data_IF_701371628099
#
_entry.id   IF_701371628099
#
_cell.length_a   1.000
_cell.length_b   1.000
_cell.length_c   1.000
_cell.angle_alpha   90.00
_cell.angle_beta   90.00
_cell.angle_gamma   90.00
#
_symmetry.space_group_name_H-M   'P 1'
#
loop_
_entity.id
_entity.type
_entity.pdbx_description
1 polymer ?
#
# COMPACT_ATOMS: atom_id res chain seq x y z
N UNK A 1 -18.34 15.27 -33.95
CA UNK A 1 -18.72 13.82 -34.42
C UNK A 1 -19.62 13.32 -33.23
N UNK A 2 -20.48 12.96 -32.93
CA UNK A 2 -21.07 12.20 -31.69
C UNK A 2 -20.84 11.03 -31.71
N UNK A 3 -21.12 10.47 -30.06
CA UNK A 3 -20.92 9.03 -30.03
C UNK A 3 -21.95 8.29 -30.68
N UNK A 4 -21.69 6.67 -31.17
CA UNK A 4 -23.31 6.59 -31.61
C UNK A 4 -24.21 6.30 -30.94
N UNK A 5 -25.45 6.85 -30.59
CA UNK A 5 -26.56 6.52 -30.35
C UNK A 5 -26.76 5.41 -29.15
N UNK A 6 -26.45 3.89 -29.59
CA UNK A 6 -26.31 2.73 -28.87
C UNK A 6 -25.59 2.71 -27.88
N UNK A 7 -23.92 3.18 -28.21
CA UNK A 7 -22.69 3.17 -27.30
C UNK A 7 -23.41 4.62 -26.29
N UNK A 8 -24.26 5.34 -26.75
CA UNK A 8 -24.71 6.93 -25.67
C UNK A 8 -25.46 6.32 -24.63
N UNK A 9 -26.46 5.74 -25.70
CA UNK A 9 -27.74 4.57 -24.41
C UNK A 9 -27.33 3.89 -23.52
N UNK A 10 -26.06 2.77 -24.02
CA UNK A 10 -25.75 1.89 -23.18
C UNK A 10 -24.38 2.19 -21.73
N UNK A 11 -23.96 3.34 -22.16
CA UNK A 11 -23.06 4.27 -21.08
C UNK A 11 -23.82 4.98 -20.57
N UNK A 12 -25.32 5.60 -20.76
CA UNK A 12 -25.77 6.10 -19.74
C UNK A 12 -26.51 5.24 -18.95
N UNK A 13 -26.92 4.57 -19.34
CA UNK A 13 -27.42 3.07 -18.39
C UNK A 13 -26.98 2.48 -17.78
N UNK A 14 -24.78 2.54 -17.87
CA UNK A 14 -24.09 1.72 -17.40
C UNK A 14 -24.01 3.37 -15.71
N UNK A 15 -23.93 4.79 -16.64
CA UNK A 15 -23.77 5.01 -15.16
C UNK A 15 -25.23 5.37 -14.46
N UNK A 16 -26.37 4.91 -15.02
CA UNK A 16 -27.60 5.24 -14.02
C UNK A 16 -27.60 4.15 -13.42
N UNK A 17 -26.75 2.93 -12.98
CA UNK A 17 -26.62 2.28 -12.48
C UNK A 17 -25.91 2.41 -11.24
N UNK A 18 -25.17 3.55 -11.11
CA UNK A 18 -24.58 4.15 -10.08
C UNK A 18 -23.24 3.21 -10.03
N UNK A 19 -21.92 2.93 -10.80
CA UNK A 19 -21.27 1.93 -10.65
C UNK A 19 -20.41 2.68 -9.30
N UNK A 20 -19.14 2.06 -8.86
CA UNK A 20 -18.19 2.14 -7.63
C UNK A 20 -16.68 2.54 -8.63
N UNK A 21 -16.59 2.05 -9.60
CA UNK A 21 -15.03 2.11 -10.18
C UNK A 21 -15.74 2.01 -12.05
N UNK A 22 -14.95 2.54 -12.81
CA UNK A 22 -15.17 2.59 -13.99
C UNK A 22 -13.05 2.58 -14.66
N UNK A 23 -13.63 1.23 -15.71
CA UNK A 23 -12.30 0.70 -16.68
C UNK A 23 -12.41 1.04 -17.69
N UNK A 24 -11.22 1.13 -18.49
CA UNK A 24 -11.57 1.57 -19.98
C UNK A 24 -10.50 0.82 -20.67
N UNK A 25 -10.79 -0.23 -21.31
CA UNK A 25 -9.64 -0.90 -22.37
C UNK A 25 -9.64 -0.06 -23.81
N UNK A 26 -8.74 0.94 -23.73
CA UNK A 26 -8.26 1.43 -25.08
C UNK A 26 -8.27 0.61 -25.79
N UNK A 27 -7.40 -0.58 -25.79
CA UNK A 27 -7.43 -1.49 -27.06
C UNK A 27 -8.91 -2.36 -27.29
N UNK A 28 -9.43 -3.25 -26.53
CA UNK A 28 -10.44 -3.64 -27.19
C UNK A 28 -11.54 -2.90 -27.51
N UNK A 29 -11.59 -1.62 -26.81
CA UNK A 29 -12.95 -0.75 -26.82
C UNK A 29 -13.42 -1.32 -26.41
N UNK A 30 -13.43 -1.78 -24.45
CA UNK A 30 -14.34 -1.86 -24.02
C UNK A 30 -14.73 -1.34 -23.08
N UNK A 31 -15.29 -0.65 -22.11
CA UNK A 31 -16.00 -0.43 -20.83
C UNK A 31 -16.34 -1.08 -19.80
N UNK A 32 -15.66 -1.87 -18.71
CA UNK A 32 -16.05 -1.99 -17.38
C UNK A 32 -16.81 -1.12 -16.49
N UNK A 33 -17.57 -1.47 -15.68
CA UNK A 33 -17.97 -0.74 -14.75
C UNK A 33 -18.41 -2.09 -13.33
N UNK A 34 -17.52 -1.08 -12.34
CA UNK A 34 -18.08 -2.31 -11.28
C UNK A 34 -19.01 -1.69 -10.07
N UNK A 35 -19.71 -2.42 -10.51
CA UNK A 35 -21.47 -2.32 -9.65
C UNK A 35 -21.06 -2.80 -8.17
N UNK A 36 -21.99 -2.73 -7.28
CA UNK A 36 -21.98 -3.56 -6.21
C UNK A 36 -22.34 -4.89 -5.92
N UNK A 37 -22.43 -5.72 -7.08
CA UNK A 37 -23.67 -6.73 -7.23
C UNK A 37 -22.64 -7.76 -8.30
N UNK A 38 -21.62 -6.84 -9.18
CA UNK A 38 -20.85 -7.17 -10.27
C UNK A 38 -20.70 -6.33 -11.31
N UNK A 39 -20.00 -6.94 -11.86
CA UNK A 39 -19.05 -5.82 -13.39
C UNK A 39 -20.11 -5.81 -14.37
N UNK A 40 -20.41 -4.72 -15.17
CA UNK A 40 -21.13 -4.30 -16.05
C UNK A 40 -20.07 -4.47 -17.26
N UNK A 41 -20.73 -4.53 -18.43
CA UNK A 41 -19.57 -4.29 -19.72
C UNK A 41 -20.02 -3.69 -20.74
N UNK A 42 -19.47 -2.86 -21.30
CA UNK A 42 -20.11 -2.18 -22.71
C UNK A 42 -18.63 -2.63 -23.55
N UNK A 43 -19.15 -2.92 -24.61
CA UNK A 43 -18.14 -2.94 -26.07
C UNK A 43 -18.78 -1.88 -27.12
N UNK A 44 -17.70 -0.93 -27.27
CA UNK A 44 -17.92 -0.12 -27.50
C UNK A 44 -17.93 -0.09 -29.37
N UNK A 45 -18.59 0.51 -29.90
CA UNK A 45 -18.69 0.43 -31.80
C UNK A 45 -18.63 1.72 -32.42
N UNK A 46 -17.49 1.80 -32.66
CA UNK A 46 -16.64 3.67 -32.38
C UNK A 46 -17.09 3.98 -34.55
N UNK A 47 -17.91 4.71 -34.44
CA UNK A 47 -18.00 5.66 -35.92
C UNK A 47 -17.62 6.57 -36.70
N UNK A 48 -16.36 6.36 -35.78
CA UNK A 48 -14.93 7.80 -35.96
C UNK A 48 -13.48 6.96 -35.54
N UNK A 49 -12.81 7.75 -35.74
CA UNK A 49 -11.58 7.41 -35.23
C UNK A 49 -11.64 6.27 -33.97
N UNK A 50 -10.76 5.70 -32.95
CA UNK A 50 -10.83 5.21 -32.08
C UNK A 50 -10.09 6.52 -30.88
N UNK A 51 -9.36 6.76 -31.30
CA UNK A 51 -8.67 7.92 -30.64
C UNK A 51 -9.70 9.13 -30.20
N UNK A 52 -10.44 9.54 -30.95
CA UNK A 52 -11.57 10.36 -31.14
C UNK A 52 -12.59 10.08 -30.33
N UNK A 53 -13.20 9.00 -30.35
CA UNK A 53 -14.29 7.89 -29.95
C UNK A 53 -14.07 7.59 -28.17
N UNK A 54 -12.81 7.28 -27.58
CA UNK A 54 -12.49 7.59 -26.67
C UNK A 54 -12.67 8.65 -25.82
N UNK A 55 -12.06 9.15 -26.87
CA UNK A 55 -12.17 11.13 -25.80
C UNK A 55 -13.47 11.23 -25.84
N UNK A 56 -14.84 10.96 -26.61
CA UNK A 56 -15.86 11.57 -26.54
C UNK A 56 -16.51 10.68 -25.30
N UNK A 57 -15.81 9.21 -25.22
CA UNK A 57 -16.70 8.89 -24.00
C UNK A 57 -16.07 9.22 -22.95
N UNK A 58 -14.46 9.31 -22.43
CA UNK A 58 -14.27 10.10 -21.35
C UNK A 58 -14.83 11.04 -21.65
N UNK A 59 -15.04 12.30 -22.36
CA UNK A 59 -15.96 13.49 -21.90
C UNK A 59 -17.13 13.34 -21.76
N UNK A 60 -17.77 12.12 -21.89
CA UNK A 60 -19.29 11.95 -21.36
C UNK A 60 -19.24 11.28 -20.01
N UNK A 61 -18.28 10.33 -19.78
CA UNK A 61 -18.12 10.41 -18.21
C UNK A 61 -17.88 11.13 -17.32
N UNK A 62 -16.94 11.87 -17.86
CA UNK A 62 -16.44 12.97 -16.54
C UNK A 62 -17.38 13.99 -16.69
N UNK A 63 -18.31 14.30 -17.71
CA UNK A 63 -19.48 15.19 -17.66
C UNK A 63 -20.84 15.07 -16.62
N UNK A 64 -20.89 13.77 -16.63
CA UNK A 64 -21.93 12.81 -16.28
C UNK A 64 -21.31 13.00 -14.28
N UNK A 65 -19.97 12.45 -13.97
CA UNK A 65 -19.73 12.20 -12.54
C UNK A 65 -19.27 13.90 -12.24
N UNK A 66 -18.76 14.84 -12.76
CA UNK A 66 -18.27 16.06 -12.23
C UNK A 66 -19.12 17.36 -12.46
N UNK A 67 -20.34 16.70 -13.02
CA UNK A 67 -21.91 17.76 -13.02
C UNK A 67 -21.63 18.75 -13.81
N UNK A 68 -20.10 19.14 -14.48
CA UNK A 68 -20.42 20.53 -15.15
C UNK A 68 -20.15 20.08 -16.66
N UNK A 69 -21.03 20.77 -17.57
CA UNK A 69 -21.21 20.44 -18.61
C UNK A 69 -20.05 21.28 -19.73
N UNK A 70 -19.00 20.56 -19.97
CA UNK A 70 -17.63 20.99 -20.89
C UNK A 70 -16.51 20.38 -20.21
N UNK A 71 -16.54 19.99 -18.91
CA UNK A 71 -15.58 19.18 -18.07
C UNK A 71 -14.75 17.69 -18.62
N UNK A 72 -13.93 17.97 -19.28
CA UNK A 72 -12.54 17.24 -19.65
C UNK A 72 -11.53 17.78 -19.24
N UNK A 73 -10.99 17.36 -17.90
CA UNK A 73 -10.13 18.20 -17.34
C UNK A 73 -8.76 17.50 -18.52
N UNK A 74 -8.44 18.33 -19.34
CA UNK A 74 -7.12 18.12 -19.73
C UNK A 74 -6.01 17.84 -18.54
N UNK A 75 -6.15 18.27 -17.42
CA UNK A 75 -5.67 18.34 -16.67
C UNK A 75 -5.54 17.92 -14.99
N UNK A 76 -5.87 16.32 -15.38
CA UNK A 76 -5.79 15.77 -13.77
C UNK A 76 -4.48 16.05 -13.24
N UNK A 77 -3.51 16.73 -14.10
CA UNK A 77 -2.01 17.27 -12.85
C UNK A 77 -2.40 18.37 -12.13
N UNK A 78 -3.36 19.13 -12.45
CA UNK A 78 -3.48 20.68 -12.14
C UNK A 78 -4.52 19.96 -10.89
N UNK A 79 -5.45 19.11 -10.86
CA UNK A 79 -6.61 19.07 -9.94
C UNK A 79 -5.54 18.76 -8.46
N UNK A 80 -4.79 17.54 -8.78
CA UNK A 80 -3.91 16.91 -7.69
C UNK A 80 -3.02 17.81 -7.27
N UNK A 81 -2.29 18.98 -8.01
CA UNK A 81 -1.82 20.11 -7.38
C UNK A 81 -1.98 21.14 -6.44
N UNK A 82 -4.09 20.90 -6.47
CA UNK A 82 -4.31 22.11 -5.79
C UNK A 82 -4.80 21.65 -4.45
N UNK A 83 -4.37 20.33 -4.13
CA UNK A 83 -4.61 20.28 -2.42
C UNK A 83 -5.60 20.02 -2.03
N UNK A 84 -7.05 20.28 -2.73
CA UNK A 84 -8.40 20.23 -2.14
C UNK A 84 -8.58 18.72 -2.51
N UNK A 85 -8.08 17.65 -2.49
CA UNK A 85 -8.63 16.20 -1.74
C UNK A 85 -9.67 16.18 -1.04
N UNK A 86 -11.43 16.76 -0.67
CA UNK A 86 -12.20 15.68 -0.10
C UNK A 86 -12.23 14.65 0.09
N UNK A 87 -12.76 13.79 0.75
CA UNK A 87 -12.85 12.07 0.82
C UNK A 87 -13.86 11.55 -0.20
N UNK A 88 -14.64 12.55 -0.43
CA UNK A 88 -16.17 12.45 -1.83
C UNK A 88 -14.96 12.49 -3.09
N UNK A 89 -14.06 13.05 -2.95
CA UNK A 89 -13.29 13.33 -4.79
C UNK A 89 -12.29 12.00 -5.07
N UNK A 90 -12.84 11.44 -3.91
CA UNK A 90 -11.91 10.01 -4.53
C UNK A 90 -12.67 8.98 -5.09
N UNK A 91 -13.85 8.87 -5.05
CA UNK A 91 -14.80 8.04 -5.68
C UNK A 91 -14.91 8.40 -6.68
N UNK A 92 -15.25 9.72 -7.21
CA UNK A 92 -15.09 10.41 -8.14
C UNK A 92 -13.94 10.37 -9.61
N UNK A 93 -12.69 10.14 -8.72
CA UNK A 93 -11.86 9.76 -9.65
C UNK A 93 -11.61 8.30 -10.44
N UNK A 94 -11.91 7.37 -9.07
CA UNK A 94 -12.54 5.99 -9.79
C UNK A 94 -13.59 5.77 -11.17
N UNK A 95 -13.90 6.93 -10.87
CA UNK A 95 -15.32 6.91 -11.95
C UNK A 95 -14.77 7.21 -13.24
N UNK A 96 -13.44 8.06 -13.31
CA UNK A 96 -13.21 8.81 -14.47
C UNK A 96 -12.87 7.54 -15.78
N UNK A 97 -12.39 6.38 -15.19
CA UNK A 97 -11.96 5.47 -16.27
C UNK A 97 -10.66 6.04 -16.40
N UNK A 98 -10.22 6.81 -16.30
CA UNK A 98 -8.50 7.23 -16.66
C UNK A 98 -7.59 6.44 -15.92
N UNK A 99 -6.44 6.21 -16.39
CA UNK A 99 -5.26 5.70 -15.22
C UNK A 99 -4.70 6.44 -13.99
N UNK A 100 -4.88 7.61 -14.63
CA UNK A 100 -3.74 8.88 -13.78
C UNK A 100 -4.53 9.15 -12.77
N UNK A 101 -6.06 8.94 -12.97
CA UNK A 101 -7.51 9.05 -11.92
C UNK A 101 -6.95 8.36 -10.94
N UNK A 102 -6.83 6.75 -10.89
CA UNK A 102 -6.55 5.64 -10.16
C UNK A 102 -4.94 5.78 -9.64
N UNK A 103 -4.04 6.63 -10.42
CA UNK A 103 -2.68 6.92 -9.49
C UNK A 103 -2.87 7.44 -8.65
N UNK A 104 -3.73 8.61 -8.53
CA UNK A 104 -4.01 9.98 -8.30
C UNK A 104 -4.81 9.58 -6.44
N UNK A 105 -5.99 8.26 -6.72
CA UNK A 105 -6.40 7.92 -5.84
C UNK A 105 -5.57 7.24 -5.02
N UNK A 106 -5.03 6.27 -5.54
CA UNK A 106 -3.96 5.66 -4.75
C UNK A 106 -2.98 5.91 -3.64
N UNK A 107 -2.11 7.44 -4.55
CA UNK A 107 -1.36 8.09 -4.00
C UNK A 107 -1.63 8.47 -2.77
N UNK A 108 -3.16 9.21 -2.70
CA UNK A 108 -3.80 9.77 -1.76
C UNK A 108 -3.99 8.98 -0.23
N UNK A 109 -3.45 10.30 0.86
CA UNK A 109 -3.56 10.42 2.05
C UNK A 109 -4.83 9.18 2.75
N UNK A 110 -5.47 10.07 2.44
CA UNK A 110 -7.19 10.07 2.98
C UNK A 110 -8.01 8.11 1.98
N UNK A 111 -6.95 7.29 1.33
CA UNK A 111 -7.23 5.95 0.90
C UNK A 111 -7.59 5.32 1.86
N UNK A 112 -9.34 4.55 1.62
CA UNK A 112 -9.81 3.48 2.29
C UNK A 112 -9.46 2.16 1.87
N UNK A 113 -9.42 0.94 2.85
CA UNK A 113 -9.17 -0.16 1.97
C UNK A 113 -10.24 -1.17 0.94
N UNK A 114 -11.44 -0.37 1.15
CA UNK A 114 -12.92 -0.68 0.51
C UNK A 114 -12.10 0.49 -1.37
N UNK A 115 -12.04 1.57 -0.94
CA UNK A 115 -11.76 2.48 -2.37
C UNK A 115 -10.15 1.81 -2.92
N UNK A 116 -9.07 1.60 -2.23
CA UNK A 116 -7.79 0.38 -2.53
C UNK A 116 -8.36 -0.56 -3.46
N UNK A 117 -9.43 -1.71 -2.85
CA UNK A 117 -10.09 -2.46 -3.93
C UNK A 117 -10.86 -2.22 -5.20
N UNK A 118 -11.54 -1.12 -5.45
CA UNK A 118 -12.16 -0.10 -6.00
C UNK A 118 -10.91 0.08 -7.34
N UNK A 119 -10.18 1.02 -6.88
CA UNK A 119 -8.66 0.96 -7.14
C UNK A 119 -7.74 0.12 -7.63
N UNK A 120 -7.78 -0.62 -7.16
CA UNK A 120 -6.85 -2.34 -7.45
C UNK A 120 -7.88 -3.12 -8.63
N UNK A 121 -9.21 -3.35 -8.50
CA UNK A 121 -9.92 -3.59 -9.90
C UNK A 121 -10.00 -3.12 -11.25
N UNK A 122 -9.92 -1.16 -10.85
CA UNK A 122 -9.62 -0.34 -11.93
C UNK A 122 -8.33 -1.01 -12.77
N UNK A 123 -7.07 -1.02 -11.88
CA UNK A 123 -5.80 -1.32 -12.70
C UNK A 123 -4.81 -2.01 -11.58
N UNK A 124 -4.66 -3.25 -11.74
CA UNK A 124 -3.98 -3.74 -10.71
C UNK A 124 -2.96 -4.24 -11.63
N UNK A 125 -1.59 -3.25 -11.24
CA UNK A 125 -0.42 -2.78 -11.49
C UNK A 125 0.64 -2.78 -9.92
N UNK A 126 2.13 -3.11 -10.75
CA UNK A 126 2.64 -3.58 -9.26
C UNK A 126 3.12 -2.32 -8.41
N UNK A 127 3.32 -1.06 -9.30
CA UNK A 127 3.64 0.25 -8.59
C UNK A 127 2.77 0.65 -7.40
N UNK A 128 0.77 0.45 -8.16
CA UNK A 128 0.42 0.45 -7.58
C UNK A 128 -0.03 0.10 -5.73
N UNK A 129 0.41 -1.45 -5.91
CA UNK A 129 0.66 -2.27 -4.96
C UNK A 129 1.38 -1.33 -4.02
N UNK A 130 2.76 -1.24 -4.73
CA UNK A 130 3.56 -0.61 -3.25
C UNK A 130 3.09 0.64 -3.22
N UNK A 131 2.78 1.29 -3.69
CA UNK A 131 1.91 2.77 -3.15
C UNK A 131 1.39 2.83 -2.36
N UNK A 132 0.41 1.57 -2.40
CA UNK A 132 -0.84 1.15 -1.64
C UNK A 132 -0.49 0.86 -0.38
N UNK A 133 0.95 -0.26 -0.22
CA UNK A 133 1.40 -0.75 1.26
C UNK A 133 2.34 0.33 1.48
N UNK A 134 2.44 0.90 1.21
CA UNK A 134 3.16 2.51 1.87
C UNK A 134 2.00 3.24 2.93
N UNK A 135 0.60 2.88 2.91
CA UNK A 135 -0.21 3.62 3.85
C UNK A 135 -0.80 2.43 4.79
N UNK A 136 -0.34 2.74 6.09
CA UNK A 136 -0.13 1.95 6.76
C UNK A 136 -1.90 1.74 7.08
N UNK A 137 -2.87 2.68 6.68
CA UNK A 137 -4.18 1.80 6.99
C UNK A 137 -4.72 0.92 5.95
N UNK A 138 -4.07 0.61 5.32
CA UNK A 138 -4.63 -0.10 4.10
C UNK A 138 -3.47 -1.59 4.38
N UNK A 139 -2.51 -1.65 5.34
CA UNK A 139 -1.98 -2.76 5.58
C UNK A 139 -2.70 -3.17 6.55
N UNK A 140 -3.25 -2.59 7.35
CA UNK A 140 -3.99 -3.15 8.87
C UNK A 140 -5.39 -3.56 7.85
N UNK A 141 -5.81 -3.45 6.36
CA UNK A 141 -7.13 -3.77 6.03
C UNK A 141 -6.91 -5.08 5.62
N UNK A 142 -7.50 -5.35 4.76
CA UNK A 142 -8.06 -6.45 3.73
C UNK A 142 -6.94 -6.23 2.28
N UNK A 143 -6.92 -5.36 2.25
CA UNK A 143 -6.09 -5.35 0.97
C UNK A 143 -4.83 -5.31 1.14
N UNK A 144 -4.08 -5.54 2.23
CA UNK A 144 -2.74 -5.45 2.57
C UNK A 144 -2.19 -6.88 2.21
N UNK A 145 -3.01 -7.77 2.10
CA UNK A 145 -2.82 -9.30 2.06
C UNK A 145 -2.90 -9.42 0.74
N UNK A 146 -3.71 -8.98 0.19
CA UNK A 146 -3.92 -9.08 -1.61
C UNK A 146 -2.31 -8.84 -1.83
N UNK A 147 -2.22 -7.44 -1.48
CA UNK A 147 -1.09 -6.90 -2.25
C UNK A 147 0.21 -7.18 -1.94
N UNK A 148 0.22 -7.56 -1.05
CA UNK A 148 1.38 -8.22 -0.64
C UNK A 148 1.75 -9.53 -1.14
N UNK A 149 0.65 -10.61 -1.40
CA UNK A 149 0.48 -12.25 -2.06
C UNK A 149 0.64 -12.00 -3.81
N UNK A 150 -0.06 -10.47 -3.75
CA UNK A 150 0.60 -10.21 -5.68
C UNK A 150 1.98 -10.03 -5.37
N UNK A 151 2.31 -8.85 -4.73
CA UNK A 151 4.10 -8.77 -5.68
C UNK A 151 5.11 -10.00 -5.09
N UNK A 152 4.79 -10.78 -4.31
CA UNK A 152 5.40 -11.86 -4.19
C UNK A 152 5.26 -12.80 -5.35
N UNK A 153 4.20 -12.65 -5.88
CA UNK A 153 3.93 -13.63 -7.13
C UNK A 153 4.35 -12.60 -8.22
N UNK A 154 4.41 -11.34 -8.22
CA UNK A 154 5.28 -10.84 -9.39
C UNK A 154 6.79 -10.32 -9.31
N UNK A 155 7.30 -11.04 -8.04
CA UNK A 155 8.90 -10.44 -8.18
C UNK A 155 9.58 -10.87 -9.30
N UNK A 156 9.48 -12.47 -9.47
CA UNK A 156 10.32 -13.04 -10.36
C UNK A 156 10.73 -12.29 -11.61
N UNK A 157 9.01 -11.46 -12.21
CA UNK A 157 9.34 -10.92 -13.36
C UNK A 157 9.32 -9.96 -13.43
N UNK A 158 9.80 -8.71 -11.65
CA UNK A 158 10.57 -7.45 -11.87
C UNK A 158 12.16 -7.55 -12.65
N UNK A 159 12.12 -6.79 -13.29
CA UNK A 159 13.37 -6.55 -13.55
C UNK A 159 14.61 -5.22 -13.22
N UNK A 160 13.29 -4.25 -12.89
CA UNK A 160 13.92 -3.09 -11.99
C UNK A 160 14.53 -3.35 -10.74
N UNK A 161 16.01 -2.75 -10.57
CA UNK A 161 16.80 -2.99 -9.22
C UNK A 161 16.32 -2.23 -7.72
N UNK A 162 16.00 -1.42 -8.39
CA UNK A 162 15.04 -0.63 -7.48
C UNK A 162 14.05 -1.08 -7.03
N UNK A 163 13.32 -1.60 -7.92
CA UNK A 163 11.39 -2.10 -7.51
C UNK A 163 11.48 -3.05 -6.66
N UNK A 164 12.49 -3.99 -6.97
CA UNK A 164 12.88 -5.19 -6.35
C UNK A 164 13.25 -4.78 -5.08
N UNK A 165 14.27 -4.03 -4.52
CA UNK A 165 14.48 -3.78 -3.42
C UNK A 165 13.07 -2.87 -2.63
N UNK A 166 12.47 -2.29 -3.18
CA UNK A 166 11.11 -1.34 -2.63
C UNK A 166 10.28 -2.20 -2.63
N UNK A 167 9.95 -3.31 -3.36
CA UNK A 167 8.83 -4.30 -3.26
C UNK A 167 8.91 -5.13 -1.95
N UNK A 168 10.51 -5.53 -1.83
CA UNK A 168 10.77 -6.29 -0.60
C UNK A 168 10.91 -5.67 0.44
N UNK A 169 10.95 -4.30 0.73
CA UNK A 169 10.86 -3.68 2.05
C UNK A 169 9.93 -3.14 2.21
N UNK A 170 8.89 -2.69 1.02
CA UNK A 170 7.32 -2.68 1.51
C UNK A 170 6.53 -4.38 2.20
N UNK A 171 7.14 -5.37 1.12
CA UNK A 171 6.78 -6.39 1.81
C UNK A 171 6.52 -6.88 3.01
N UNK A 172 7.95 -6.76 3.27
CA UNK A 172 8.47 -7.50 4.90
C UNK A 172 8.49 -6.11 5.99
N UNK A 173 8.13 -4.97 5.56
CA UNK A 173 7.73 -4.05 6.70
C UNK A 173 6.04 -4.27 7.24
N UNK A 174 5.26 -4.90 6.47
CA UNK A 174 3.70 -4.77 6.68
C UNK A 174 3.72 -5.77 7.76
N UNK A 175 4.93 -6.75 7.87
CA UNK A 175 4.49 -8.08 8.64
C UNK A 175 3.32 -8.98 8.53
N UNK A 176 2.73 -8.81 7.28
CA UNK A 176 1.84 -9.51 7.10
C UNK A 176 2.01 -11.01 6.12
N UNK A 177 3.51 -10.99 6.41
CA UNK A 177 4.73 -12.12 4.97
C UNK A 177 4.44 -13.40 6.27
N UNK A 178 4.21 -14.91 5.76
CA UNK A 178 4.23 -15.64 6.62
C UNK A 178 5.95 -16.29 6.79
N UNK A 179 6.37 -16.85 7.17
CA UNK A 179 7.70 -17.48 8.15
C UNK A 179 7.94 -18.38 6.59
N UNK A 180 7.64 -18.96 6.09
CA UNK A 180 7.64 -19.97 5.14
C UNK A 180 8.15 -18.95 3.59
N UNK A 181 7.43 -18.41 3.46
CA UNK A 181 7.76 -17.33 2.32
C UNK A 181 8.26 -16.07 2.68
N UNK A 182 9.18 -15.61 3.91
CA UNK A 182 10.03 -14.65 4.23
C UNK A 182 11.16 -15.65 3.98
N UNK A 183 11.35 -17.18 4.66
CA UNK A 183 12.47 -17.89 4.48
C UNK A 183 13.16 -18.11 2.91
N UNK A 184 11.98 -18.43 1.94
CA UNK A 184 12.09 -18.53 0.84
C UNK A 184 12.75 -16.92 -0.20
N UNK A 185 12.09 -16.18 0.63
CA UNK A 185 12.62 -14.51 -0.07
C UNK A 185 13.89 -14.72 0.06
N UNK A 186 14.54 -15.30 1.86
CA UNK A 186 16.30 -15.09 2.09
C UNK A 186 17.01 -15.65 1.32
N UNK A 187 16.65 -16.90 1.17
CA UNK A 187 17.36 -17.83 0.04
C UNK A 187 17.46 -17.44 -1.04
N UNK A 188 17.06 -16.54 -1.58
CA UNK A 188 17.16 -15.90 -3.19
C UNK A 188 17.71 -14.50 -2.63
N UNK A 189 18.04 -13.87 -1.61
CA UNK A 189 18.90 -13.23 -1.28
C UNK A 189 20.66 -13.61 -1.46
N UNK A 190 20.93 -14.73 -0.49
CA UNK A 190 21.74 -15.39 -0.85
C UNK A 190 22.39 -14.80 -2.54
N UNK A 191 21.46 -15.21 -3.14
CA UNK A 191 22.28 -15.17 -4.97
C UNK A 191 21.88 -13.95 -5.29
N UNK A 192 21.14 -13.15 -5.34
CA UNK A 192 20.67 -11.71 -5.50
C UNK A 192 20.91 -10.53 -4.84
N UNK A 193 21.52 -9.81 -5.24
CA UNK A 193 22.46 -8.57 -3.67
C UNK A 193 20.89 -7.88 -3.63
N UNK A 194 20.05 -7.61 -4.44
CA UNK A 194 19.14 -6.68 -4.52
C UNK A 194 17.87 -6.85 -3.57
N UNK A 195 17.83 -8.06 -3.39
CA UNK A 195 17.21 -8.70 -2.44
C UNK A 195 17.48 -8.68 -0.88
N UNK A 196 18.60 -8.62 -0.65
CA UNK A 196 19.56 -8.35 0.49
C UNK A 196 19.45 -6.77 1.27
N UNK A 197 19.22 -6.20 -0.03
CA UNK A 197 19.21 -4.74 0.41
C UNK A 197 18.03 -4.35 0.79
N UNK A 198 16.52 -5.53 0.36
CA UNK A 198 15.56 -4.90 0.61
C UNK A 198 15.06 -5.25 2.11
N UNK A 199 15.99 -6.33 2.63
CA UNK A 199 15.96 -7.07 3.55
C UNK A 199 16.17 -6.39 4.76
N UNK A 200 17.66 -5.74 4.50
CA UNK A 200 18.50 -4.92 5.32
C UNK A 200 17.55 -3.21 5.34
N UNK A 201 17.20 -2.71 4.58
CA UNK A 201 15.91 -1.60 4.65
C UNK A 201 14.71 -1.78 5.21
N UNK A 202 14.17 -3.11 5.56
CA UNK A 202 13.21 -3.32 6.30
C UNK A 202 13.37 -3.87 7.31
N UNK A 203 14.22 -4.56 7.86
CA UNK A 203 14.75 -5.80 8.88
C UNK A 203 15.83 -5.34 9.38
N UNK A 204 16.96 -4.60 9.55
CA UNK A 204 18.11 -4.53 9.97
C UNK A 204 18.61 -5.22 11.20
N UNK A 205 17.76 -5.20 12.28
CA UNK A 205 17.64 -5.83 13.57
C UNK A 205 17.23 -7.06 13.44
N UNK A 206 15.92 -7.71 12.43
CA UNK A 206 15.91 -8.89 12.79
C UNK A 206 15.85 -9.49 11.39
N UNK A 207 17.11 -9.86 10.95
CA UNK A 207 17.85 -10.65 9.34
C UNK A 207 17.46 -12.26 9.96
N UNK A 208 16.38 -13.18 8.62
CA UNK A 208 16.49 -14.50 9.08
C UNK A 208 17.96 -15.07 9.93
N UNK A 209 18.30 -15.85 10.51
CA UNK A 209 19.54 -16.74 10.84
C UNK A 209 19.79 -17.33 9.80
N UNK A 210 21.22 -16.70 9.13
CA UNK A 210 22.07 -17.34 8.48
C UNK A 210 22.93 -18.63 8.94
N UNK A 211 21.99 -20.00 8.58
CA UNK A 211 23.09 -21.21 8.45
C UNK A 211 24.26 -21.47 8.67
N UNK A 212 25.05 -20.70 7.85
CA UNK A 212 26.83 -20.67 7.85
C UNK A 212 27.03 -19.49 8.14
N UNK A 213 26.58 -18.64 9.07
CA UNK A 213 27.10 -17.38 10.21
C UNK A 213 28.33 -18.30 10.74
N UNK A 214 29.63 -18.29 10.32
CA UNK A 214 30.84 -17.85 10.79
C UNK A 214 30.96 -17.02 11.44
N UNK A 215 31.25 -16.86 12.79
CA UNK A 215 31.67 -15.45 13.56
C UNK A 215 32.67 -14.71 12.37
N UNK A 216 32.19 -13.54 11.84
CA UNK A 216 33.03 -12.71 10.89
C UNK A 216 34.06 -11.82 12.12
N UNK A 217 35.48 -12.10 11.91
CA UNK A 217 36.31 -11.79 12.97
C UNK A 217 36.12 -10.26 12.62
N UNK A 218 35.80 -9.40 13.61
CA UNK A 218 35.76 -7.73 13.41
C UNK A 218 36.96 -7.11 13.47
N UNK A 219 37.36 -6.20 12.84
CA UNK A 219 38.73 -5.47 13.27
C UNK A 219 38.49 -5.03 14.71
N UNK A 220 39.78 -5.04 15.26
CA UNK A 220 39.93 -4.68 16.46
C UNK A 220 39.18 -2.78 16.95
N UNK A 221 39.42 -2.43 16.17
CA UNK A 221 38.39 -0.73 16.27
C UNK A 221 36.99 -0.62 16.95
N UNK A 222 36.83 -1.67 15.64
CA UNK A 222 35.08 -1.61 15.88
C UNK A 222 34.74 -2.88 17.43
N UNK A 223 35.51 -4.24 17.60
CA UNK A 223 34.84 -4.40 18.79
C UNK A 223 34.99 -3.81 19.80
N UNK A 224 36.45 -2.81 20.03
CA UNK A 224 36.30 -1.52 20.70
C UNK A 224 35.15 -1.01 21.81
N UNK A 225 34.50 -0.07 20.09
CA UNK A 225 33.18 0.22 19.81
C UNK A 225 32.11 -0.77 20.30
N UNK A 226 32.24 -1.56 20.33
CA UNK A 226 31.20 -2.58 20.35
C UNK A 226 31.16 -2.42 22.11
N UNK A 227 31.90 -3.04 22.88
CA UNK A 227 32.38 -3.16 24.02
C UNK A 227 32.20 -2.18 24.73
N UNK A 228 32.24 -0.83 24.68
CA UNK A 228 32.02 0.47 24.93
C UNK A 228 30.54 0.90 24.66
N UNK A 229 29.84 -0.17 23.98
CA UNK A 229 28.28 0.18 24.05
C UNK A 229 27.50 0.61 23.15
N UNK A 230 28.59 1.43 21.80
CA UNK A 230 28.24 1.94 20.40
C UNK A 230 27.06 0.39 19.94
N UNK A 231 25.85 1.43 19.66
CA UNK A 231 25.00 0.24 19.29
C UNK A 231 24.71 -0.29 18.01
N UNK A 232 26.02 0.42 16.99
CA UNK A 232 25.61 0.07 15.27
C UNK A 232 26.97 -1.16 15.53
N UNK A 233 28.45 -1.15 16.08
CA UNK A 233 29.20 -1.71 15.98
C UNK A 233 28.83 -3.15 17.12
N UNK A 234 27.71 -2.68 18.26
CA UNK A 234 26.99 -4.00 18.99
C UNK A 234 26.52 -4.74 17.90
N UNK A 235 25.87 -4.11 16.86
CA UNK A 235 25.10 -5.12 15.81
C UNK A 235 26.16 -5.85 14.88
N UNK A 236 27.07 -5.30 14.59
CA UNK A 236 28.06 -5.74 13.52
C UNK A 236 28.75 -6.77 14.45
N UNK A 237 28.84 -7.00 15.84
CA UNK A 237 29.49 -8.07 16.57
C UNK A 237 28.39 -9.08 17.26
N UNK A 238 26.88 -8.80 16.66
CA UNK A 238 26.10 -9.69 17.54
C UNK A 238 25.42 -9.97 16.26
N UNK A 239 25.86 -10.06 15.17
CA UNK A 239 25.22 -11.27 13.82
C UNK A 239 25.18 -12.41 14.35
N UNK A 240 23.78 -12.99 14.52
CA UNK A 240 23.31 -14.35 15.28
C UNK A 240 23.40 -14.70 16.54
N UNK A 241 23.24 -13.92 17.29
CA UNK A 241 22.41 -14.25 18.95
C UNK A 241 21.49 -13.33 19.70
N UNK A 242 20.36 -14.28 19.51
CA UNK A 242 18.91 -13.97 20.61
C UNK A 242 19.06 -13.39 21.64
N UNK A 243 19.01 -12.30 21.85
CA UNK A 243 18.18 -11.50 22.78
C UNK A 243 18.79 -12.47 24.12
N UNK A 244 19.76 -12.55 24.76
CA UNK A 244 19.59 -12.48 26.09
C UNK A 244 18.32 -12.34 26.98
N UNK A 245 17.70 -12.79 27.25
CA UNK A 245 16.91 -12.30 28.77
C UNK A 245 17.38 -11.41 29.59
N UNK A 246 16.88 -10.25 29.76
CA UNK A 246 17.14 -9.24 30.79
C UNK A 246 17.03 -10.07 32.24
N UNK A 247 17.55 -10.79 32.69
CA UNK A 247 17.59 -11.02 33.90
C UNK A 247 17.52 -9.95 34.68
N UNK A 248 16.18 -9.41 35.09
CA UNK A 248 16.07 -8.85 36.60
C UNK A 248 16.13 -9.57 37.82
N UNK A 249 18.17 -9.21 37.93
CA UNK A 249 18.33 -9.56 39.37
C UNK A 249 17.89 -8.38 40.14
N UNK A 250 16.99 -9.11 41.48
CA UNK A 250 17.22 -8.70 42.83
C UNK A 250 17.60 -7.34 43.32
N UNK A 251 16.65 -6.27 43.00
CA UNK A 251 16.74 -5.20 44.73
C UNK A 251 15.64 -5.60 45.62
N UNK A 252 16.66 -5.94 46.31
CA UNK A 252 16.04 -6.22 47.83
C UNK A 252 14.82 -4.89 48.81
N UNK A 253 13.86 -5.00 48.94
CA UNK A 253 13.45 -4.02 49.98
C UNK A 253 14.02 -4.34 51.34
N UNK A 254 14.47 -3.62 51.73
CA UNK A 254 14.89 -3.48 53.07
C UNK A 254 14.00 -1.99 53.78
N UNK A 255 12.89 -2.45 54.08
CA UNK A 255 12.68 -1.94 55.66
C UNK A 255 12.15 -0.21 55.41
N UNK A 256 10.92 0.08 55.22
CA UNK A 256 10.10 1.39 56.06
C UNK A 256 9.03 0.68 56.70
N UNK A 257 8.67 0.05 58.19
CA UNK A 257 7.71 -0.23 58.56
C UNK A 257 6.39 0.73 58.59
N UNK A 258 5.44 0.93 59.00
CA UNK A 258 4.03 0.84 58.95
C UNK A 258 3.89 2.27 59.78
N UNK A 259 2.79 3.02 59.61
CA UNK A 259 2.01 3.45 60.25
C UNK A 259 0.65 3.60 59.41
N UNK A 260 -0.57 3.34 59.89
CA UNK A 260 -2.16 3.76 60.10
C UNK A 260 -2.55 4.12 59.28
N UNK A 261 -3.35 3.35 58.55
CA UNK A 261 -4.79 3.64 58.24
C UNK A 261 -5.42 4.41 58.84
N UNK A 262 -6.39 5.05 57.88
CA UNK A 262 -8.02 5.87 58.54
C UNK A 262 -8.54 6.36 57.21
N UNK A 263 -8.98 5.86 56.65
CA UNK A 263 -10.55 5.49 56.17
C UNK A 263 -11.28 7.20 56.29
N UNK A 264 -11.77 7.22 54.49
CA UNK A 264 -13.11 7.53 54.26
C UNK A 264 -13.31 7.88 52.79
N UNK A 265 -14.48 7.35 52.76
CA UNK A 265 -15.45 7.09 51.68
C UNK A 265 -16.26 8.26 51.42
N UNK A 266 -16.77 8.33 49.99
CA UNK A 266 -17.21 9.61 49.39
C UNK A 266 -18.49 9.40 50.11
N UNK A 267 -19.19 11.18 49.92
CA UNK A 267 -20.62 11.28 48.80
C UNK A 267 -21.51 12.48 49.98
N UNK A 268 -22.09 13.56 49.42
CA UNK A 268 -22.80 13.92 48.18
C UNK A 268 -22.64 15.42 47.82
N UNK A 269 -23.59 16.10 46.91
CA UNK A 269 -23.98 16.97 46.49
C UNK A 269 -24.91 18.01 47.60
N UNK A 270 -24.84 19.51 46.77
CA UNK A 270 -26.19 20.20 47.71
C UNK A 270 -25.57 21.52 48.30
N UNK A 271 -25.59 22.46 48.21
CA UNK A 271 -26.57 23.72 47.72
C UNK A 271 -25.95 24.98 47.37
#
# INVERSE_FOLDING_TARGET
MDLSTEDSFRLNVLLANRPQAIRIDESKLIVYGLGPQGEATVRLNPNARPDQYLRRVKELISGHVLGSPGGYPIYLSRWTRMGQMRDESLEQLLLLGEPEAVVAAVCSPGLTDELARRAWWAMEDAENARRMLSNPGIVAGKMGRVLVDYLIDYLPFETESDKITESIRLILQTGLVDADRRDDLWKKASRKQVYLVGFLQALPDDLPPSADASPRHLPEPIARLADAGQRLCGALAGGSTRRRARHLSRRSPRCWRSRRAKTWSPRPSTF
#
